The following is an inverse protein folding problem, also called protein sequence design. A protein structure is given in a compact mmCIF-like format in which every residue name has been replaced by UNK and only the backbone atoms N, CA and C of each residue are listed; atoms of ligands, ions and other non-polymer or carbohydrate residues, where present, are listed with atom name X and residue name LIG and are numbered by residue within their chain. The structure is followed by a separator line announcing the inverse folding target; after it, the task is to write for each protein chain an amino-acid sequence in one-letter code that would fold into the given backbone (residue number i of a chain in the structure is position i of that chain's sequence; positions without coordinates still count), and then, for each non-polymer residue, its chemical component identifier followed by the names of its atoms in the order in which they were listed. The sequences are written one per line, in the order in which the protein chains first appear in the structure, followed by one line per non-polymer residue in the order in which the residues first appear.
data_IF_452469501743
#
_entry.id   IF_452469501743
#
_cell.length_a   1.000
_cell.length_b   1.000
_cell.length_c   1.000
_cell.angle_alpha   90.00
_cell.angle_beta   90.00
_cell.angle_gamma   90.00
#
_symmetry.space_group_name_H-M   'P 1'
#
loop_
_entity.id
_entity.type
_entity.pdbx_description
1 polymer ?
#
# COMPACT_ATOMS: atom_id res chain seq x y z
N UNK A 1 -16.27 29.61 -6.85
CA UNK A 1 -15.37 28.44 -6.61
C UNK A 1 -15.24 27.31 -7.03
N UNK A 2 -14.36 26.77 -7.82
CA UNK A 2 -14.79 25.50 -8.91
C UNK A 2 -14.63 24.22 -7.55
N UNK A 3 -15.52 23.35 -7.63
CA UNK A 3 -15.77 21.99 -6.54
C UNK A 3 -15.76 20.99 -7.87
N UNK A 4 -15.59 19.48 -6.94
CA UNK A 4 -15.42 18.59 -7.67
C UNK A 4 -16.79 18.38 -8.40
N UNK A 5 -17.92 18.52 -7.85
CA UNK A 5 -19.35 18.62 -8.59
C UNK A 5 -18.90 19.41 -10.13
N UNK A 6 -18.53 20.12 -10.09
CA UNK A 6 -18.64 21.58 -11.43
C UNK A 6 -17.41 20.76 -12.34
N UNK A 7 -16.53 20.02 -12.16
CA UNK A 7 -15.85 19.48 -12.58
C UNK A 7 -15.23 17.86 -13.45
N UNK A 8 -16.49 17.30 -12.41
CA UNK A 8 -17.89 15.97 -12.90
C UNK A 8 -18.70 16.55 -14.19
N UNK A 9 -19.33 17.30 -13.60
CA UNK A 9 -20.29 17.98 -14.78
C UNK A 9 -19.67 18.29 -16.14
N UNK A 10 -18.65 19.27 -16.22
CA UNK A 10 -18.06 19.30 -17.47
C UNK A 10 -17.11 18.23 -18.00
N UNK A 11 -16.71 17.43 -17.10
CA UNK A 11 -16.32 15.94 -17.88
C UNK A 11 -17.59 15.48 -18.55
N UNK A 12 -18.47 15.23 -18.04
CA UNK A 12 -19.97 14.69 -18.40
C UNK A 12 -20.17 15.67 -19.84
N UNK A 13 -20.05 17.16 -19.57
CA UNK A 13 -20.21 17.62 -20.99
C UNK A 13 -19.22 17.96 -21.90
N UNK A 14 -17.77 16.14 -22.13
CA UNK A 14 -17.37 16.52 -23.00
C UNK A 14 -16.21 17.29 -23.04
N UNK A 15 -15.91 17.99 -22.11
CA UNK A 15 -14.56 18.86 -21.96
C UNK A 15 -13.32 18.42 -21.03
N UNK A 16 -12.27 18.13 -22.11
CA UNK A 16 -11.08 17.17 -21.63
C UNK A 16 -10.94 17.89 -19.68
N UNK A 17 -10.96 17.76 -18.77
CA UNK A 17 -10.67 18.34 -17.44
C UNK A 17 -10.39 17.41 -17.23
N UNK A 18 -9.19 17.41 -16.73
CA UNK A 18 -8.41 16.04 -16.34
C UNK A 18 -7.07 16.12 -15.99
N UNK A 19 -6.39 15.93 -15.02
CA UNK A 19 -4.57 15.69 -14.80
C UNK A 19 -3.79 14.19 -15.43
N UNK A 20 -3.23 14.06 -16.35
CA UNK A 20 -2.15 13.21 -16.42
C UNK A 20 -1.79 12.52 -15.12
N UNK A 21 -1.89 11.01 -15.01
CA UNK A 21 -1.37 10.34 -14.17
C UNK A 21 -0.51 10.60 -14.11
N UNK A 22 0.37 10.81 -14.91
CA UNK A 22 2.18 11.11 -14.61
C UNK A 22 2.25 12.17 -13.87
N UNK A 23 1.55 13.24 -14.15
CA UNK A 23 1.73 14.31 -13.87
C UNK A 23 0.56 14.51 -12.08
N UNK A 24 -0.25 13.60 -11.81
CA UNK A 24 -0.97 12.90 -10.34
C UNK A 24 0.15 12.29 -9.53
N UNK A 25 0.77 11.46 -10.43
CA UNK A 25 1.73 10.64 -9.47
C UNK A 25 2.95 11.51 -9.22
N UNK A 26 3.53 12.38 -10.02
CA UNK A 26 4.88 13.17 -9.49
C UNK A 26 4.41 14.00 -8.15
N UNK A 27 3.28 15.01 -8.27
CA UNK A 27 2.81 15.88 -7.61
C UNK A 27 2.29 15.17 -6.16
N UNK A 28 1.74 13.80 -6.12
CA UNK A 28 1.58 12.86 -4.91
C UNK A 28 3.10 12.74 -4.55
N UNK A 29 4.26 12.57 -5.30
CA UNK A 29 5.57 12.03 -4.58
C UNK A 29 6.14 13.45 -4.10
N UNK A 30 5.86 14.62 -4.88
CA UNK A 30 6.75 15.57 -4.01
C UNK A 30 5.91 16.32 -2.66
N UNK A 31 4.59 16.18 -3.03
CA UNK A 31 3.78 16.02 -1.25
C UNK A 31 4.77 15.38 -0.38
N UNK A 32 4.47 13.87 -0.72
CA UNK A 32 5.00 12.90 0.26
C UNK A 32 6.14 13.13 0.81
N UNK A 33 7.53 13.84 0.06
CA UNK A 33 8.80 13.94 0.38
C UNK A 33 8.66 14.82 1.49
N UNK A 34 7.77 15.98 1.67
CA UNK A 34 7.95 17.64 2.27
C UNK A 34 7.03 16.93 3.40
N UNK A 35 6.07 15.65 3.31
CA UNK A 35 5.42 15.64 4.94
C UNK A 35 6.14 15.37 5.92
N UNK A 36 5.73 15.60 7.47
CA UNK A 36 6.50 15.89 8.69
C UNK A 36 6.60 13.93 8.87
N UNK A 37 7.75 13.54 9.64
CA UNK A 37 7.99 12.80 9.94
C UNK A 37 5.95 11.87 11.32
N UNK A 38 6.08 10.78 10.66
CA UNK A 38 5.00 10.13 11.45
C UNK A 38 3.93 10.85 11.06
N UNK A 39 3.64 11.40 9.99
CA UNK A 39 1.89 11.50 9.50
C UNK A 39 1.38 10.47 9.27
N UNK A 40 0.43 10.34 9.73
CA UNK A 40 -0.84 8.90 9.42
C UNK A 40 -1.84 9.30 8.27
N UNK A 41 -2.40 8.21 7.77
CA UNK A 41 -3.15 8.42 6.68
C UNK A 41 -2.55 9.12 5.68
N UNK A 42 -1.46 8.87 5.09
CA UNK A 42 -0.59 9.47 4.18
C UNK A 42 -1.70 10.11 3.00
N UNK A 43 -2.20 8.62 2.51
CA UNK A 43 -2.86 9.07 1.31
C UNK A 43 -3.99 10.23 1.25
N UNK A 44 -4.62 10.26 2.31
CA UNK A 44 -5.58 11.46 2.65
C UNK A 44 -4.98 12.73 2.69
N UNK A 45 -3.79 12.89 2.90
CA UNK A 45 -3.20 13.98 3.64
C UNK A 45 -2.52 14.28 2.28
N UNK A 46 -2.30 13.64 1.49
CA UNK A 46 -1.86 13.64 0.37
C UNK A 46 -2.50 14.26 -0.93
N UNK A 47 -3.92 13.44 -0.86
CA UNK A 47 -4.73 14.14 -1.88
C UNK A 47 -5.53 15.60 -1.27
N UNK A 48 -5.62 15.54 -0.17
CA UNK A 48 -6.03 17.20 0.43
C UNK A 48 -5.36 17.80 -0.03
N UNK A 49 -3.40 18.08 0.32
CA UNK A 49 -2.66 18.75 -0.66
C UNK A 49 -2.53 18.57 -1.69
N UNK A 50 -3.30 17.59 -2.84
CA UNK A 50 -3.30 18.20 -3.68
C UNK A 50 -4.33 19.51 -4.59
N UNK A 51 -5.34 20.04 -3.94
CA UNK A 51 -5.89 20.99 -3.88
C UNK A 51 -6.61 20.66 -5.21
N UNK A 52 -6.34 21.53 -6.24
CA UNK A 52 -7.41 21.58 -7.35
C UNK A 52 -6.88 20.89 -8.15
N UNK A 53 -6.06 20.06 -8.15
CA UNK A 53 -5.30 19.00 -9.11
C UNK A 53 -6.31 17.24 -8.95
N UNK A 54 -6.39 17.32 -7.38
CA UNK A 54 -7.37 16.59 -6.78
C UNK A 54 -9.08 16.94 -7.43
N UNK A 55 -9.28 17.72 -7.27
CA UNK A 55 -10.75 18.07 -7.45
C UNK A 55 -10.62 17.88 -9.07
N UNK A 56 -10.06 18.15 -9.80
CA UNK A 56 -9.83 18.04 -10.95
C UNK A 56 -10.21 16.65 -11.77
N UNK A 57 -9.63 15.64 -10.49
CA UNK A 57 -9.38 14.60 -10.82
C UNK A 57 -10.37 13.38 -10.32
N UNK A 58 -11.08 12.16 -11.24
CA UNK A 58 -11.68 11.40 -10.71
C UNK A 58 -11.28 10.70 -9.78
N UNK A 59 -12.05 9.96 -8.62
CA UNK A 59 -11.35 9.20 -7.98
C UNK A 59 -10.44 7.82 -7.90
N UNK A 60 -11.32 7.03 -9.37
CA UNK A 60 -10.17 6.47 -10.16
C UNK A 60 -8.60 6.54 -10.87
N UNK A 61 -8.56 7.95 -10.96
CA UNK A 61 -7.41 8.21 -11.35
C UNK A 61 -6.29 8.45 -10.23
N UNK A 62 -6.99 9.10 -9.31
CA UNK A 62 -6.10 9.57 -7.72
C UNK A 62 -5.97 8.37 -7.22
N UNK A 63 -6.74 6.86 -7.38
CA UNK A 63 -6.14 5.79 -6.95
C UNK A 63 -5.12 5.01 -7.39
N UNK A 64 -5.38 5.33 -9.00
CA UNK A 64 -4.48 4.47 -9.50
C UNK A 64 -3.11 5.55 -9.71
N UNK A 65 -2.63 6.78 -9.36
CA UNK A 65 -2.00 7.47 -9.51
C UNK A 65 -0.95 7.29 -7.74
N UNK A 66 -2.17 7.14 -6.96
CA UNK A 66 -1.38 6.83 -5.32
C UNK A 66 -0.33 5.69 -5.39
N UNK A 67 -1.58 4.31 -6.13
CA UNK A 67 -0.72 2.99 -6.34
C UNK A 67 0.92 3.14 -7.32
N UNK A 68 0.88 4.20 -7.98
CA UNK A 68 1.95 4.32 -8.42
C UNK A 68 3.03 5.00 -7.21
N UNK A 69 2.71 5.76 -7.03
CA UNK A 69 2.96 6.75 -6.21
C UNK A 69 3.97 6.41 -4.80
N UNK A 70 2.89 5.60 -3.78
CA UNK A 70 3.67 4.71 -3.23
C UNK A 70 4.30 3.37 -3.48
N UNK A 71 4.73 2.87 -4.60
CA UNK A 71 5.66 1.88 -4.94
C UNK A 71 7.21 3.02 -5.42
N UNK A 72 6.94 4.37 -6.50
CA UNK A 72 8.35 5.01 -6.41
C UNK A 72 8.43 5.69 -5.13
N UNK A 73 7.99 5.93 -4.05
CA UNK A 73 8.41 6.48 -2.88
C UNK A 73 8.84 5.95 -2.09
N UNK A 74 8.71 4.65 -1.42
CA UNK A 74 8.86 3.98 -0.73
C UNK A 74 10.66 2.78 -2.04
N UNK A 75 10.90 3.41 -2.66
CA UNK A 75 12.10 2.64 -3.21
C UNK A 75 12.95 3.77 -3.52
N UNK A 76 12.35 5.16 -3.82
CA UNK A 76 13.27 6.53 -3.78
C UNK A 76 13.71 6.66 -2.27
N UNK A 77 12.72 6.82 -1.66
CA UNK A 77 13.19 7.36 0.23
C UNK A 77 12.46 5.92 0.87
N UNK A 78 13.47 5.31 0.90
CA UNK A 78 13.94 3.79 1.42
C UNK A 78 13.98 4.33 3.51
N UNK A 79 14.44 5.14 3.74
CA UNK A 79 14.86 5.89 4.95
C UNK A 79 13.61 6.65 5.62
N UNK A 80 12.21 7.19 4.98
CA UNK A 80 11.57 7.79 5.32
C UNK A 80 9.93 6.82 5.47
N UNK A 81 10.05 5.68 4.12
CA UNK A 81 9.00 4.96 3.28
C UNK A 81 8.80 3.84 3.80
N UNK A 82 8.50 3.04 4.03
CA UNK A 82 7.97 1.45 3.44
C UNK A 82 7.00 1.18 3.57
N UNK A 83 6.85 0.25 2.71
CA UNK A 83 5.09 -0.31 2.32
C UNK A 83 5.39 -2.02 2.88
N UNK A 84 4.06 -1.36 3.89
CA UNK A 84 4.15 -2.76 5.05
C UNK A 84 3.17 -3.13 4.79
N UNK A 85 2.57 -4.86 5.31
CA UNK A 85 1.66 -5.18 4.86
C UNK A 85 0.56 -4.60 3.98
N UNK A 86 -0.11 -5.99 2.99
CA UNK A 86 -1.00 -5.45 2.06
C UNK A 86 -0.45 -4.34 1.40
N UNK A 87 0.31 -3.78 1.33
CA UNK A 87 1.21 -2.97 0.03
C UNK A 87 0.46 -1.33 0.69
N UNK A 88 0.00 -1.48 2.10
CA UNK A 88 -0.25 -0.24 2.78
C UNK A 88 1.11 1.20 2.46
N UNK A 89 1.53 2.03 2.54
CA UNK A 89 2.05 2.72 2.57
C UNK A 89 2.44 3.67 4.48
N UNK A 90 3.80 3.42 4.34
CA UNK A 90 3.62 4.22 5.83
C UNK A 90 5.27 4.73 6.14
N UNK A 91 5.44 5.24 7.66
CA UNK A 91 6.51 5.91 7.79
C UNK A 91 7.57 4.80 8.18
N UNK A 92 8.57 4.79 7.79
CA UNK A 92 9.83 3.99 8.06
C UNK A 92 10.21 4.47 9.74
N UNK A 93 9.29 4.19 10.71
CA UNK A 93 9.58 4.96 11.76
C UNK A 93 9.87 3.13 12.85
N UNK A 94 10.49 2.10 12.13
CA UNK A 94 11.10 0.97 12.77
C UNK A 94 9.75 0.34 13.70
N UNK A 95 8.63 0.80 13.49
CA UNK A 95 7.11 0.21 13.75
C UNK A 95 6.73 -0.71 12.78
N UNK A 96 7.27 -0.11 12.02
CA UNK A 96 6.34 -1.64 10.31
C UNK A 96 7.16 -2.64 10.67
N UNK A 97 7.32 -3.72 10.91
CA UNK A 97 7.76 -5.41 10.70
C UNK A 97 6.77 -5.82 9.37
N UNK A 98 7.82 -5.81 8.72
CA UNK A 98 7.70 -6.41 7.11
C UNK A 98 7.40 -7.99 7.52
N UNK A 99 6.48 -8.61 7.09
CA UNK A 99 6.22 -10.19 6.75
C UNK A 99 6.94 -10.37 5.92
N UNK A 100 7.89 -11.35 6.27
CA UNK A 100 8.51 -13.00 5.66
C UNK A 100 7.66 -13.34 4.94
N UNK A 101 7.08 -13.81 3.79
CA UNK A 101 6.07 -14.16 2.80
C UNK A 101 6.94 -15.52 2.26
N UNK A 102 8.14 -15.46 2.18
CA UNK A 102 8.70 -16.79 1.56
C UNK A 102 9.31 -17.77 1.94
N UNK A 103 8.76 -18.42 1.47
CA UNK A 103 9.21 -19.91 1.88
C UNK A 103 10.03 -21.03 1.05
N UNK A 104 10.73 -21.84 1.00
CA UNK A 104 11.32 -22.17 -0.01
C UNK A 104 10.89 -23.28 -0.24
N UNK A 105 11.17 -23.80 -2.29
CA UNK A 105 10.23 -24.87 -2.33
C UNK A 105 10.45 -26.46 -1.35
N UNK A 106 11.86 -26.49 -0.96
CA UNK A 106 12.25 -27.53 -0.46
C UNK A 106 11.49 -27.78 0.89
N UNK A 107 11.15 -26.32 1.80
CA UNK A 107 10.42 -26.56 3.25
C UNK A 107 9.05 -26.34 3.15
N UNK A 108 8.65 -25.84 1.77
CA UNK A 108 7.21 -26.34 1.17
C UNK A 108 6.72 -27.51 0.71
N UNK A 109 7.21 -28.43 0.48
CA UNK A 109 7.37 -29.59 0.09
C UNK A 109 6.90 -30.28 1.40
N UNK A 110 8.31 -30.19 2.07
CA UNK A 110 8.37 -31.31 3.34
C UNK A 110 6.80 -30.41 4.54
N UNK A 111 6.48 -29.49 4.39
CA UNK A 111 5.27 -28.98 4.84
C UNK A 111 3.78 -29.92 4.09
N UNK A 112 3.93 -30.14 3.03
CA UNK A 112 2.72 -30.29 2.43
C UNK A 112 2.80 -32.07 2.76
N UNK A 113 3.69 -32.79 2.64
CA UNK A 113 4.28 -34.24 3.03
C UNK A 113 3.44 -34.49 4.42
N UNK A 114 4.20 -33.45 5.72
CA UNK A 114 3.66 -33.47 6.72
C UNK A 114 2.23 -33.37 7.09
N UNK A 115 1.79 -32.49 6.10
CA UNK A 115 0.51 -32.34 6.66
C UNK A 115 -0.61 -33.09 5.84
N UNK A 116 -0.34 -34.02 4.52
CA UNK A 116 -0.29 -35.25 4.04
C UNK A 116 -0.57 -36.58 5.13
N UNK A 117 0.23 -36.94 5.90
CA UNK A 117 0.65 -37.92 6.94
C UNK A 117 -0.46 -37.49 7.82
N UNK A 118 -0.56 -36.55 7.86
CA UNK A 118 -1.79 -36.25 9.44
C UNK A 118 -2.79 -35.71 8.94
N UNK A 119 -3.22 -36.29 7.68
CA UNK A 119 -4.44 -35.72 6.97
C UNK A 119 -5.37 -34.46 7.30
N UNK A 120 -4.55 -33.24 7.02
CA UNK A 120 -4.96 -32.30 7.13
C UNK A 120 -4.24 -30.84 6.31
N UNK A 121 -4.29 -29.70 6.11
CA UNK A 121 -3.81 -28.91 5.38
C UNK A 121 -2.47 -27.92 6.20
N UNK A 122 -1.97 -27.67 5.26
CA UNK A 122 -0.25 -26.84 4.93
C UNK A 122 -0.64 -25.88 6.74
N UNK A 123 -1.85 -24.77 6.48
CA UNK A 123 -2.14 -23.83 7.16
C UNK A 123 -2.29 -24.41 8.97
N UNK A 124 -3.12 -25.79 8.83
CA UNK A 124 -3.61 -25.92 10.05
C UNK A 124 -2.54 -27.01 10.71
N UNK A 125 -1.54 -27.47 10.28
CA UNK A 125 -0.16 -27.70 10.52
C UNK A 125 0.58 -26.57 10.87
N UNK A 126 0.65 -25.58 10.31
CA UNK A 126 1.49 -24.25 10.90
C UNK A 126 0.92 -23.72 12.14
N UNK A 127 -0.53 -23.65 11.98
CA UNK A 127 -1.18 -23.44 13.57
C UNK A 127 -0.50 -24.39 14.36
N UNK A 128 -0.58 -25.96 14.39
CA UNK A 128 0.05 -26.64 15.36
C UNK A 128 1.24 -26.65 15.86
N UNK A 129 1.87 -26.30 14.96
CA UNK A 129 3.05 -25.94 15.30
C UNK A 129 3.55 -24.80 16.05
N UNK A 130 2.86 -23.54 16.03
CA UNK A 130 3.01 -22.32 15.99
C UNK A 130 2.32 -22.44 17.75
N UNK A 131 1.34 -23.16 18.11
CA UNK A 131 0.46 -23.39 19.72
C UNK A 131 1.65 -24.25 20.37
N UNK A 132 2.21 -25.41 19.64
CA UNK A 132 3.70 -26.17 20.19
C UNK A 132 4.76 -25.28 20.85
N UNK A 133 5.28 -24.21 19.79
CA UNK A 133 6.45 -23.80 20.08
C UNK A 133 6.22 -22.90 21.26
N UNK A 134 4.87 -21.91 20.98
CA UNK A 134 4.61 -21.12 22.12
C UNK A 134 4.27 -21.85 23.63
N UNK A 135 4.40 -23.28 23.61
CA UNK A 135 4.07 -24.26 25.06
C UNK A 135 5.08 -23.88 25.32
N UNK A 136 6.43 -24.82 24.60
CA UNK A 136 7.64 -25.24 24.80
C UNK A 136 8.56 -24.04 25.11
N UNK A 137 8.39 -22.71 24.61
CA UNK A 137 9.35 -21.10 25.29
C UNK A 137 8.63 -21.15 26.26
N UNK A 138 9.97 -21.19 27.16
CA UNK A 138 10.31 -20.45 28.59
C UNK A 138 9.77 -19.02 29.19
#
# INVERSE_FOLDING_TARGET
MFNRRTFADMRRAGFGVGVSKSKMTKAMIEILSQLPNGTANLKDVVVDHLGLLGQMSPSRDINAAWNEAKKKVANQFPEKFVLGARGVLQWNDDSVKILDKKISSANFRKLNEIAEAENCTVDKLVSKLILKYRREKP
#
